data_IF_702973835839
#
_entry.id   IF_702973835839
#
_cell.length_a   1.000
_cell.length_b   1.000
_cell.length_c   1.000
_cell.angle_alpha   90.00
_cell.angle_beta   90.00
_cell.angle_gamma   90.00
#
_symmetry.space_group_name_H-M   'P 1'
#
loop_
_entity.id
_entity.type
_entity.pdbx_description
1 polymer ?
#
# COMPACT_ATOMS: atom_id res chain seq x y z
N UNK A 1 -10.58 -22.46 -20.98
CA UNK A 1 -10.03 -21.37 -20.69
C UNK A 1 -10.53 -19.81 -21.18
N UNK A 2 -10.65 -18.93 -19.69
CA UNK A 2 -11.13 -17.80 -20.62
C UNK A 2 -10.45 -17.18 -21.06
N UNK A 3 -10.27 -16.03 -22.04
CA UNK A 3 -9.50 -15.63 -22.71
C UNK A 3 -9.22 -13.90 -21.49
N UNK A 4 -8.10 -13.47 -21.67
CA UNK A 4 -7.10 -12.91 -20.70
C UNK A 4 -7.73 -11.12 -20.98
N UNK A 5 -8.62 -10.58 -20.61
CA UNK A 5 -8.88 -9.28 -20.88
C UNK A 5 -8.70 -8.06 -20.15
N UNK A 6 -7.45 -7.56 -20.55
CA UNK A 6 -6.78 -6.41 -19.74
C UNK A 6 -7.64 -5.35 -18.96
N UNK A 7 -8.77 -5.18 -20.14
CA UNK A 7 -9.96 -3.71 -19.69
C UNK A 7 -10.40 -4.45 -18.06
N UNK A 8 -10.64 -5.99 -18.23
CA UNK A 8 -11.82 -5.77 -16.69
C UNK A 8 -10.54 -5.92 -15.97
N UNK A 9 -9.25 -6.50 -16.42
CA UNK A 9 -8.24 -6.33 -15.57
C UNK A 9 -8.00 -5.19 -14.77
N UNK A 10 -7.84 -4.33 -15.75
CA UNK A 10 -7.49 -2.47 -15.41
C UNK A 10 -8.82 -2.04 -14.27
N UNK A 11 -9.87 -2.23 -14.71
CA UNK A 11 -11.24 -1.99 -13.97
C UNK A 11 -10.98 -2.51 -12.70
N UNK A 12 -10.79 -3.93 -12.59
CA UNK A 12 -10.73 -4.85 -11.22
C UNK A 12 -9.40 -3.73 -10.22
N UNK A 13 -8.34 -3.19 -11.13
CA UNK A 13 -7.26 -2.91 -10.58
C UNK A 13 -7.35 -1.81 -9.70
N UNK A 14 -8.56 -0.61 -10.38
CA UNK A 14 -8.18 0.92 -9.90
C UNK A 14 -9.47 0.56 -8.80
N UNK A 15 -10.32 -0.87 -8.85
CA UNK A 15 -11.21 -0.55 -7.92
C UNK A 15 -10.32 -1.24 -6.73
N UNK A 16 -9.13 -1.78 -6.33
CA UNK A 16 -8.24 -2.05 -5.55
C UNK A 16 -6.91 -1.19 -5.08
N UNK A 17 -7.21 0.27 -5.70
CA UNK A 17 -5.80 1.06 -5.79
C UNK A 17 -4.72 0.82 -6.49
N UNK A 18 -4.44 -0.85 -6.98
CA UNK A 18 -3.30 -1.14 -7.90
C UNK A 18 -3.64 -0.58 -9.61
N UNK A 19 -2.65 0.03 -9.46
CA UNK A 19 -2.10 0.55 -11.18
C UNK A 19 -1.29 -0.28 -11.77
N UNK A 20 -1.44 -0.53 -12.91
CA UNK A 20 -1.06 -1.40 -13.85
C UNK A 20 1.07 -0.47 -14.53
N UNK A 21 1.90 -0.49 -14.55
CA UNK A 21 2.64 0.21 -14.74
C UNK A 21 2.98 1.55 -13.96
N UNK A 22 4.17 1.97 -13.97
CA UNK A 22 5.37 2.68 -13.22
C UNK A 22 4.31 3.91 -13.41
N UNK A 23 4.37 4.51 -11.84
CA UNK A 23 3.73 6.31 -12.02
C UNK A 23 3.71 6.88 -12.57
N UNK A 24 2.99 7.72 -13.61
CA UNK A 24 3.59 8.99 -14.36
C UNK A 24 4.17 10.16 -13.17
N UNK A 25 4.71 11.61 -14.07
CA UNK A 25 5.10 12.48 -13.67
C UNK A 25 3.83 13.05 -13.01
N UNK A 26 2.67 13.03 -13.80
CA UNK A 26 1.16 13.55 -12.87
C UNK A 26 0.59 12.71 -11.56
N UNK A 27 1.04 11.05 -12.04
CA UNK A 27 0.36 10.67 -10.16
C UNK A 27 1.48 11.29 -9.39
N UNK A 28 2.90 11.13 -9.64
CA UNK A 28 3.45 11.71 -8.40
C UNK A 28 3.35 13.10 -8.13
N UNK A 29 2.77 13.87 -8.71
CA UNK A 29 1.88 15.51 -8.79
C UNK A 29 0.92 15.10 -7.86
N UNK A 30 -0.03 14.59 -8.30
CA UNK A 30 -1.16 13.74 -7.27
C UNK A 30 -1.00 13.55 -6.15
N UNK A 31 -0.16 12.27 -5.87
CA UNK A 31 0.38 11.86 -4.55
C UNK A 31 1.56 12.64 -3.93
N UNK A 32 2.02 13.62 -3.42
CA UNK A 32 3.03 14.14 -3.30
C UNK A 32 4.02 13.74 -1.60
N UNK A 33 2.63 13.23 -0.78
CA UNK A 33 3.20 12.68 0.51
C UNK A 33 3.63 11.25 0.14
N UNK A 34 4.71 10.55 0.45
CA UNK A 34 5.74 9.35 0.74
C UNK A 34 5.52 9.02 1.66
N UNK A 35 5.41 7.30 2.17
CA UNK A 35 5.39 6.90 3.17
C UNK A 35 6.15 5.38 2.49
N UNK A 36 8.00 5.40 3.12
CA UNK A 36 8.65 4.64 2.94
C UNK A 36 8.82 3.51 4.32
N UNK A 37 8.96 2.49 3.55
CA UNK A 37 8.80 1.13 4.64
C UNK A 37 9.46 0.19 4.08
N UNK A 38 10.95 0.73 4.43
CA UNK A 38 12.21 -0.32 3.83
C UNK A 38 12.25 -1.64 4.76
N UNK A 39 11.52 -1.73 6.18
CA UNK A 39 11.33 -3.08 6.55
C UNK A 39 10.41 -4.30 6.21
N UNK A 40 9.46 -3.35 5.48
CA UNK A 40 8.26 -4.28 4.76
C UNK A 40 8.88 -5.61 3.80
N UNK A 41 9.19 -6.34 4.21
CA UNK A 41 10.01 -7.67 3.44
C UNK A 41 10.02 -9.42 3.44
N UNK A 42 9.56 -9.98 3.63
CA UNK A 42 9.97 -10.97 4.02
C UNK A 42 11.18 -11.61 4.50
N UNK A 43 11.99 -10.77 4.20
CA UNK A 43 13.70 -11.20 4.66
C UNK A 43 13.57 -10.34 5.77
N UNK A 44 13.18 -9.01 6.27
CA UNK A 44 12.88 -8.66 7.95
C UNK A 44 11.63 -9.05 8.16
N UNK A 45 10.53 -9.71 8.22
CA UNK A 45 9.78 -9.85 8.92
C UNK A 45 9.55 -11.46 8.99
N UNK A 46 9.88 -12.36 8.05
CA UNK A 46 9.63 -13.55 7.65
C UNK A 46 8.17 -13.51 6.84
N UNK A 47 8.02 -14.83 6.47
CA UNK A 47 6.98 -14.90 5.87
C UNK A 47 5.33 -14.55 5.91
N UNK A 48 4.96 -15.30 7.23
CA UNK A 48 2.97 -14.96 7.53
C UNK A 48 3.45 -13.56 8.36
N UNK A 49 4.33 -12.82 8.80
CA UNK A 49 4.11 -11.60 9.83
C UNK A 49 4.29 -10.47 8.62
N UNK A 50 5.05 -11.12 7.40
CA UNK A 50 4.96 -10.00 6.17
C UNK A 50 3.89 -10.00 5.35
N UNK A 51 3.21 -10.84 5.01
CA UNK A 51 1.63 -11.55 4.75
C UNK A 51 0.84 -10.64 5.40
N UNK A 52 0.24 -10.57 6.71
CA UNK A 52 0.05 -9.86 7.51
C UNK A 52 0.08 -8.71 7.58
N UNK A 53 1.07 -7.88 7.66
CA UNK A 53 1.77 -6.63 7.96
C UNK A 53 1.26 -6.00 6.98
N UNK A 54 1.86 -6.38 5.54
CA UNK A 54 1.37 -6.00 4.40
C UNK A 54 -0.31 -5.77 3.85
N UNK A 55 -0.56 -7.08 4.51
CA UNK A 55 -2.49 -7.18 3.98
C UNK A 55 -3.19 -5.68 4.61
N UNK A 56 -2.50 -5.84 6.48
CA UNK A 56 -3.08 -4.43 7.13
C UNK A 56 -2.76 -3.19 6.52
N UNK A 57 -1.33 -3.12 5.96
CA UNK A 57 -0.98 -1.74 5.48
C UNK A 57 -2.02 -1.48 4.34
N UNK A 58 -2.03 -2.31 3.37
CA UNK A 58 -3.20 -2.09 2.33
C UNK A 58 -4.27 -1.98 2.49
N UNK A 59 -4.64 -2.04 3.54
CA UNK A 59 -6.32 -2.18 3.75
C UNK A 59 -6.05 -1.03 4.60
N UNK A 60 -5.65 -0.54 5.45
CA UNK A 60 -5.08 1.02 5.87
C UNK A 60 -5.15 2.18 4.85
N UNK A 61 -4.68 1.83 4.07
CA UNK A 61 -4.24 2.75 3.06
C UNK A 61 -5.74 2.99 1.53
N UNK A 62 -6.25 1.72 2.07
CA UNK A 62 -7.43 1.66 0.97
C UNK A 62 -8.56 2.68 1.47
N UNK A 63 -8.81 2.45 3.23
CA UNK A 63 -9.95 3.15 3.84
C UNK A 63 -9.27 4.49 4.06
N UNK A 64 -7.77 4.92 4.48
CA UNK A 64 -7.83 6.41 4.94
C UNK A 64 -7.69 6.89 3.60
N UNK A 65 -7.25 6.94 2.26
CA UNK A 65 -7.44 7.20 0.94
C UNK A 65 -8.06 6.33 0.03
N UNK A 66 -9.38 5.75 -0.19
CA UNK A 66 -10.42 5.30 -1.30
C UNK A 66 -9.69 6.08 -2.78
N UNK A 67 -8.96 5.29 -3.48
CA UNK A 67 -8.63 5.51 -4.79
C UNK A 67 -7.61 6.90 -5.17
N UNK A 68 -6.96 7.11 -3.96
CA UNK A 68 -6.12 8.08 -3.64
C UNK A 68 -4.70 7.71 -3.06
N UNK A 69 -4.60 6.67 -3.57
CA UNK A 69 -3.17 6.24 -2.87
C UNK A 69 -2.47 5.50 -3.72
N UNK A 70 -1.13 5.28 -3.91
CA UNK A 70 -0.05 4.44 -4.63
C UNK A 70 0.71 3.66 -4.02
N UNK A 71 0.56 2.40 -4.89
CA UNK A 71 1.80 1.74 -3.91
C UNK A 71 2.93 0.85 -4.75
N UNK A 72 4.52 1.00 -4.13
CA UNK A 72 5.50 0.73 -5.31
C UNK A 72 6.12 -0.24 -4.41
N UNK A 73 6.79 -1.19 -4.84
CA UNK A 73 7.75 -1.77 -4.71
C UNK A 73 9.13 -0.92 -4.35
N UNK A 74 10.02 -1.51 -3.78
CA UNK A 74 11.18 -1.18 -3.61
C UNK A 74 12.51 -2.02 -3.81
N UNK A 75 13.13 -1.69 -4.47
CA UNK A 75 14.13 -2.65 -5.22
C UNK A 75 15.74 -2.05 -5.09
N UNK A 76 16.59 -2.97 -4.10
CA UNK A 76 17.95 -2.70 -4.39
C UNK A 76 18.34 -4.38 -4.79
N UNK A 77 19.91 -4.07 -5.51
CA UNK A 77 20.48 -5.32 -6.18
C UNK A 77 19.36 -6.25 -7.16
N UNK A 78 18.27 -5.90 -7.55
CA UNK A 78 17.12 -6.63 -8.14
C UNK A 78 16.26 -7.79 -7.05
N UNK A 79 16.78 -7.44 -5.74
CA UNK A 79 15.76 -7.96 -4.36
C UNK A 79 14.27 -6.96 -4.06
N UNK A 80 13.61 -7.16 -3.59
CA UNK A 80 12.40 -6.04 -2.95
C UNK A 80 12.67 -5.91 -1.55
N UNK A 81 12.91 -4.98 -1.63
CA UNK A 81 13.94 -4.48 -0.09
C UNK A 81 12.78 -4.31 0.49
N UNK A 82 11.62 -3.34 0.47
CA UNK A 82 10.57 -2.94 0.78
C UNK A 82 9.35 -2.26 0.01
N UNK A 83 8.54 -1.11 0.62
CA UNK A 83 7.25 -1.00 -0.01
C UNK A 83 6.90 1.17 -0.29
N UNK A 84 6.82 1.91 -1.00
CA UNK A 84 6.40 3.20 -1.04
C UNK A 84 5.51 3.03 -1.21
N UNK A 85 4.36 3.87 -0.29
CA UNK A 85 2.68 4.19 -0.34
C UNK A 85 2.98 5.42 -0.34
N UNK A 86 2.22 6.17 -1.35
CA UNK A 86 1.68 7.51 -1.85
C UNK A 86 0.43 8.04 -1.52
N UNK A 87 0.14 9.16 -0.81
CA UNK A 87 -1.03 9.77 -0.72
C UNK A 87 -1.52 11.06 -1.15
N UNK A 88 -2.57 11.72 -2.07
CA UNK A 88 -2.79 12.59 -2.06
C UNK A 88 -2.75 13.75 -0.82
N UNK A 89 -2.93 13.19 0.21
CA UNK A 89 -2.80 14.30 1.53
C UNK A 89 -1.80 13.95 2.37
N UNK A 90 -1.28 14.96 3.07
CA UNK A 90 -0.72 14.76 4.31
C UNK A 90 -1.13 13.97 5.80
N UNK A 91 -2.35 14.01 5.82
CA UNK A 91 -3.19 13.93 7.01
C UNK A 91 -3.66 12.27 6.88
N UNK A 92 -3.93 11.58 5.19
CA UNK A 92 -3.68 10.27 5.17
C UNK A 92 -2.34 9.57 5.34
N UNK A 93 -1.41 9.95 5.05
CA UNK A 93 -0.02 9.86 5.16
C UNK A 93 0.14 8.97 6.19
N UNK A 94 0.08 10.34 7.64
CA UNK A 94 0.17 10.28 8.98
C UNK A 94 -0.14 9.55 9.60
N UNK A 95 -1.73 9.19 9.11
CA UNK A 95 -2.69 8.17 9.87
C UNK A 95 -2.26 6.70 9.61
N UNK A 96 -2.06 6.73 8.30
CA UNK A 96 -1.85 5.14 7.84
C UNK A 96 -0.45 4.73 8.54
N UNK A 97 0.92 5.78 8.96
CA UNK A 97 2.23 5.31 9.56
C UNK A 97 1.57 5.10 10.81
N UNK A 98 1.20 5.92 11.12
CA UNK A 98 0.24 5.27 12.69
C UNK A 98 -0.18 3.82 12.94
N UNK A 99 -1.01 3.30 11.92
CA UNK A 99 -1.65 1.86 11.51
C UNK A 99 -0.52 1.13 11.36
N UNK A 100 0.45 1.26 10.59
CA UNK A 100 1.17 0.42 10.13
C UNK A 100 2.49 0.17 11.38
N UNK A 101 2.89 1.52 12.26
CA UNK A 101 3.27 1.21 13.73
C UNK A 101 2.45 -0.04 14.38
N UNK A 102 0.91 0.26 14.38
CA UNK A 102 0.48 -0.83 14.73
C UNK A 102 0.55 -2.24 14.58
N UNK A 103 0.30 -1.96 13.48
CA UNK A 103 0.41 -3.67 12.64
C UNK A 103 1.86 -4.38 12.88
N UNK A 104 2.91 -3.56 12.84
CA UNK A 104 4.15 -4.02 12.79
C UNK A 104 4.31 -4.32 14.64
N UNK A 105 3.87 -3.78 14.97
CA UNK A 105 3.81 -4.08 16.51
C UNK A 105 2.79 -5.38 17.37
N UNK A 106 1.91 -6.06 16.28
CA UNK A 106 1.08 -6.63 16.52
C UNK A 106 -0.26 -6.18 17.35
N UNK A 107 -0.33 -5.03 17.11
CA UNK A 107 -1.25 -4.20 17.93
C UNK A 107 -2.90 -4.46 16.73
N UNK A 108 -3.81 -3.92 17.38
CA UNK A 108 -4.85 -3.47 16.75
C UNK A 108 -4.47 -2.46 15.78
N UNK A 109 -5.37 -2.11 14.94
CA UNK A 109 -5.07 -0.92 13.92
C UNK A 109 -5.95 0.09 14.68
N UNK A 110 -5.40 1.83 15.28
CA UNK A 110 -6.12 2.65 15.99
C UNK A 110 -7.51 2.88 15.67
N UNK A 111 -7.01 3.04 14.08
CA UNK A 111 -7.95 3.75 13.23
C UNK A 111 -8.72 3.15 12.25
N UNK A 112 -8.66 1.94 11.84
CA UNK A 112 -9.87 0.96 11.31
C UNK A 112 -10.59 0.38 12.55
N UNK A 113 -10.73 0.14 13.41
CA UNK A 113 -11.66 -0.36 14.13
C UNK A 113 -13.14 0.56 14.60
N UNK A 114 -13.27 1.32 14.46
CA UNK A 114 -14.38 1.70 13.96
C UNK A 114 -15.46 1.58 13.13
N UNK A 115 -16.25 0.88 12.87
CA UNK A 115 -17.56 0.93 12.13
C UNK A 115 -17.96 -0.19 12.16
N UNK A 116 -18.88 0.13 12.92
CA UNK A 116 -20.34 -1.26 12.90
C UNK A 116 -21.55 -0.24 12.31
#
# INVERSE_FOLDING_TARGET
MKPFDPAALRDRLARTGLRFGWPTATDLALHPHVVVLHDLSRAKLGDWRFVRVFQTARAAAARLAPGAHLVEAIYEQHQRTGYKFRFATSMAALRFRLCYSAALAGRPSPLISGGR
#
